data_IF_855984238922
#
_entry.id   IF_855984238922
#
_cell.length_a   1.000
_cell.length_b   1.000
_cell.length_c   1.000
_cell.angle_alpha   90.00
_cell.angle_beta   90.00
_cell.angle_gamma   90.00
#
_symmetry.space_group_name_H-M   'P 1'
#
loop_
_entity.id
_entity.type
_entity.pdbx_description
1 polymer ?
#
# COMPACT_ATOMS: atom_id res chain seq x y z
N UNK A 1 27.60 8.07 1.08
CA UNK A 1 26.69 7.88 1.90
C UNK A 1 26.18 6.66 2.24
N UNK A 2 25.44 6.76 3.97
CA UNK A 2 24.63 5.57 4.28
C UNK A 2 23.36 5.07 3.38
N UNK A 3 23.77 3.96 3.12
CA UNK A 3 22.79 3.16 2.11
C UNK A 3 21.72 2.79 3.05
N UNK A 4 20.52 3.62 2.49
CA UNK A 4 19.11 3.10 3.70
C UNK A 4 18.73 1.33 2.87
N UNK A 5 18.24 0.96 4.05
CA UNK A 5 17.82 -0.32 3.43
C UNK A 5 16.59 -0.72 3.87
N UNK A 6 15.29 -0.28 2.84
CA UNK A 6 14.14 -0.47 2.71
C UNK A 6 13.58 -2.00 2.50
N UNK A 7 13.09 -2.80 3.87
CA UNK A 7 12.32 -3.79 3.51
C UNK A 7 10.67 -3.50 3.37
N UNK A 8 9.96 -4.29 2.22
CA UNK A 8 9.21 -4.57 1.74
C UNK A 8 8.48 -5.68 2.24
N UNK A 9 7.45 -5.63 2.96
CA UNK A 9 6.82 -7.54 3.03
C UNK A 9 4.77 -7.08 2.62
N UNK A 10 4.80 -8.31 1.94
CA UNK A 10 3.51 -7.89 1.03
C UNK A 10 2.53 -9.23 1.47
N UNK A 11 1.63 -9.21 1.94
CA UNK A 11 0.69 -10.16 2.20
C UNK A 11 -0.64 -10.09 1.66
N UNK A 12 -1.81 -10.36 0.71
CA UNK A 12 -2.56 -10.74 -0.38
C UNK A 12 -2.49 -9.62 -1.35
N UNK A 13 -3.34 -8.51 -1.83
CA UNK A 13 -3.34 -7.71 -2.84
C UNK A 13 -3.75 -6.53 -3.06
N UNK A 14 -3.10 -5.54 -3.00
CA UNK A 14 -4.25 -4.20 -3.40
C UNK A 14 -3.63 -3.44 -4.69
N UNK A 15 -3.94 -2.78 -5.75
CA UNK A 15 -3.84 -2.11 -6.57
C UNK A 15 -2.15 -1.13 -6.49
N UNK A 16 -1.76 -0.90 -5.34
CA UNK A 16 -0.78 -0.56 -4.92
C UNK A 16 0.57 -1.23 -4.75
N UNK A 17 0.18 -2.27 -4.21
CA UNK A 17 1.26 -3.27 -4.02
C UNK A 17 2.10 -4.14 -5.20
N UNK A 18 1.71 -4.25 -6.42
CA UNK A 18 2.39 -4.65 -7.37
C UNK A 18 3.69 -4.29 -8.01
N UNK A 19 3.58 -3.08 -8.05
CA UNK A 19 4.75 -2.02 -8.78
C UNK A 19 5.54 -1.35 -7.15
N UNK A 20 5.37 -1.31 -6.41
CA UNK A 20 6.08 -0.22 -5.60
C UNK A 20 7.21 0.06 -5.01
N UNK A 21 7.75 -1.65 -4.80
CA UNK A 21 9.48 -1.62 -4.32
C UNK A 21 10.03 -1.37 -5.77
N UNK A 22 9.51 -0.98 -6.99
CA UNK A 22 9.95 -0.77 -8.49
C UNK A 22 10.13 0.62 -8.51
N UNK A 23 9.09 1.12 -7.84
CA UNK A 23 9.04 2.50 -8.20
C UNK A 23 10.06 3.33 -7.33
N UNK A 24 10.40 2.97 -6.17
CA UNK A 24 11.52 3.47 -5.25
C UNK A 24 12.91 3.66 -6.29
N UNK A 25 12.83 2.75 -7.09
CA UNK A 25 14.36 3.04 -7.76
C UNK A 25 14.18 2.36 -9.70
N UNK A 26 13.23 3.21 -9.86
CA UNK A 26 12.60 2.67 -11.82
C UNK A 26 13.59 2.84 -12.53
N UNK A 27 14.99 3.01 -12.71
CA UNK A 27 15.99 2.88 -13.46
C UNK A 27 17.03 1.80 -12.94
N UNK A 28 16.99 1.06 -11.71
CA UNK A 28 17.94 0.45 -10.90
C UNK A 28 19.38 0.96 -10.75
N UNK A 29 18.99 2.17 -10.62
CA UNK A 29 20.65 2.92 -10.50
C UNK A 29 20.85 4.14 -8.85
N UNK A 30 19.84 3.75 -8.23
CA UNK A 30 19.95 3.76 -6.97
C UNK A 30 20.97 3.94 -6.11
N UNK A 31 21.79 4.32 -5.95
CA UNK A 31 23.19 3.94 -4.63
C UNK A 31 23.05 4.33 -3.59
N UNK A 32 21.50 4.89 -3.02
CA UNK A 32 22.00 5.28 -1.69
C UNK A 32 20.15 4.46 -1.30
N UNK A 33 19.75 3.07 -1.59
CA UNK A 33 19.17 2.44 -1.07
C UNK A 33 19.60 1.31 -1.48
N UNK A 34 18.67 -0.05 -0.63
CA UNK A 34 18.68 -1.36 -1.06
C UNK A 34 17.52 -1.62 -0.53
N UNK A 35 16.75 -2.37 -1.53
CA UNK A 35 15.35 -2.90 -1.22
C UNK A 35 15.04 -4.25 -1.36
N UNK A 36 14.65 -4.99 -0.64
CA UNK A 36 14.12 -6.27 -0.84
C UNK A 36 12.50 -6.20 -0.19
N UNK A 37 11.77 -7.29 -0.94
CA UNK A 37 10.62 -7.99 -0.89
C UNK A 37 10.62 -9.39 -0.34
N UNK A 38 9.59 -9.23 0.76
CA UNK A 38 9.37 -10.72 1.38
C UNK A 38 7.40 -10.76 0.60
N UNK A 39 6.85 -12.22 -0.10
CA UNK A 39 5.11 -11.93 0.12
C UNK A 39 5.13 -13.26 0.42
N UNK A 40 4.05 -13.63 0.74
CA UNK A 40 2.83 -14.57 0.98
C UNK A 40 2.37 -14.73 0.02
N UNK A 41 2.41 -13.72 -1.50
CA UNK A 41 1.60 -14.00 -2.72
C UNK A 41 0.06 -13.30 -2.12
N UNK A 42 -0.93 -13.90 -2.89
CA UNK A 42 -2.05 -14.15 -2.48
C UNK A 42 -2.56 -14.24 -0.92
N UNK A 43 -2.36 -14.90 -0.25
CA UNK A 43 -2.54 -15.19 1.16
C UNK A 43 -2.24 -14.51 2.01
N UNK A 44 -3.19 -14.32 3.11
CA UNK A 44 -2.82 -13.30 4.16
C UNK A 44 -3.22 -14.13 5.69
N UNK A 45 -3.08 -15.45 5.56
CA UNK A 45 -3.76 -16.22 6.89
C UNK A 45 -2.31 -16.05 7.80
N UNK A 46 -2.41 -15.87 8.99
CA UNK A 46 -1.50 -15.65 10.11
C UNK A 46 -0.57 -16.91 9.83
N UNK A 47 -0.67 -17.82 9.95
CA UNK A 47 0.38 -18.97 9.37
C UNK A 47 1.41 -18.97 8.29
N UNK A 48 0.92 -18.26 7.60
CA UNK A 48 1.65 -17.80 6.34
C UNK A 48 2.42 -16.45 6.72
N UNK A 49 1.72 -15.39 6.95
CA UNK A 49 2.36 -14.28 7.60
C UNK A 49 3.30 -14.55 8.46
N UNK A 50 3.37 -15.53 9.49
CA UNK A 50 4.34 -15.61 10.64
C UNK A 50 5.11 -16.16 10.36
N UNK A 51 5.61 -17.09 9.29
CA UNK A 51 5.97 -18.01 8.89
C UNK A 51 7.01 -17.12 7.12
N UNK A 52 6.71 -16.38 6.56
CA UNK A 52 7.23 -15.18 5.90
C UNK A 52 7.82 -14.02 6.78
N UNK A 53 6.91 -13.64 7.16
CA UNK A 53 7.36 -11.82 7.89
C UNK A 53 8.89 -12.06 8.60
N UNK A 54 9.69 -13.04 9.17
CA UNK A 54 10.66 -13.38 9.78
C UNK A 54 12.12 -13.42 8.96
N UNK A 55 11.45 -13.77 7.70
CA UNK A 55 13.08 -13.74 6.24
C UNK A 55 13.16 -12.61 6.23
N UNK A 56 12.15 -11.42 6.00
CA UNK A 56 12.71 -9.56 5.74
C UNK A 56 13.81 -9.07 6.86
N UNK A 57 13.37 -10.03 8.52
CA UNK A 57 14.22 -9.32 9.27
C UNK A 57 16.24 -9.52 9.17
N UNK A 58 16.33 -10.62 8.18
CA UNK A 58 17.51 -10.97 7.66
C UNK A 58 18.18 -10.08 7.00
N UNK A 59 17.70 -9.34 6.19
CA UNK A 59 18.05 -8.07 5.76
C UNK A 59 18.70 -6.75 6.43
N UNK A 60 18.18 -7.09 7.75
CA UNK A 60 18.44 -5.87 8.21
C UNK A 60 17.80 -4.62 8.22
N UNK A 61 16.46 -4.53 7.71
CA UNK A 61 16.07 -3.10 7.05
C UNK A 61 15.98 -2.15 8.74
N UNK A 62 16.19 -0.64 7.64
CA UNK A 62 16.06 0.88 8.34
C UNK A 62 14.63 0.89 8.59
N UNK A 63 13.59 0.57 7.68
CA UNK A 63 12.15 0.61 8.33
C UNK A 63 11.68 -0.25 7.32
N UNK A 64 10.64 -0.71 7.58
CA UNK A 64 9.33 -1.86 6.57
C UNK A 64 8.83 -1.07 6.56
N UNK A 65 8.14 -1.53 4.88
CA UNK A 65 6.91 -0.66 4.32
C UNK A 65 6.05 -2.62 4.66
N UNK A 66 4.78 -2.23 5.30
CA UNK A 66 3.98 -3.73 5.55
C UNK A 66 2.63 -3.11 4.04
N UNK A 67 2.19 -3.77 3.42
CA UNK A 67 1.63 -3.66 2.38
C UNK A 67 0.24 -4.80 2.26
N UNK A 68 -1.26 -4.46 2.95
CA UNK A 68 -2.16 -5.67 2.44
C UNK A 68 -3.44 -4.63 2.73
N UNK A 69 -4.52 -5.49 1.70
CA UNK A 69 -5.58 -5.00 1.76
C UNK A 69 -6.43 -5.81 3.45
N UNK A 70 -6.98 -4.59 3.99
CA UNK A 70 -7.60 -4.79 5.02
C UNK A 70 -6.70 -5.24 6.30
N UNK A 71 -6.07 -4.13 6.72
CA UNK A 71 -5.61 -4.40 8.01
C UNK A 71 -5.76 -4.75 9.40
N UNK A 72 -6.82 -5.16 9.59
CA UNK A 72 -7.56 -5.51 10.27
C UNK A 72 -8.05 -6.99 10.23
N UNK A 73 -7.42 -8.01 9.16
CA UNK A 73 -7.60 -9.33 9.42
C UNK A 73 -6.30 -9.74 10.42
N UNK A 74 -6.48 -11.18 10.31
CA UNK A 74 -5.35 -12.00 11.29
C UNK A 74 -4.09 -11.71 11.02
N UNK A 75 -3.79 -12.40 9.81
CA UNK A 75 -2.05 -11.85 9.23
C UNK A 75 -1.59 -10.78 9.44
N UNK A 76 -1.86 -9.97 8.98
CA UNK A 76 -1.61 -8.33 8.92
C UNK A 76 -1.43 -7.69 10.96
N UNK A 77 -2.50 -8.15 11.41
CA UNK A 77 -2.40 -8.46 12.56
C UNK A 77 -1.79 -8.56 13.56
N UNK A 78 -1.33 -9.76 13.51
CA UNK A 78 0.32 -11.00 14.02
C UNK A 78 1.35 -9.88 13.40
N UNK A 79 1.47 -9.25 11.89
CA UNK A 79 2.50 -8.61 11.90
C UNK A 79 2.94 -7.95 12.40
N UNK A 80 1.62 -6.41 12.92
CA UNK A 80 1.52 -5.44 13.54
C UNK A 80 2.26 -5.86 15.21
N UNK A 81 2.21 -6.71 16.13
CA UNK A 81 2.66 -7.29 17.07
C UNK A 81 3.80 -7.86 17.10
N UNK A 82 4.41 -8.66 16.10
CA UNK A 82 5.96 -8.82 15.61
C UNK A 82 6.57 -7.58 15.39
N UNK A 83 6.10 -6.59 14.29
CA UNK A 83 6.89 -5.15 14.15
C UNK A 83 6.87 -4.37 15.57
N UNK A 84 6.03 -4.66 16.56
CA UNK A 84 6.39 -3.50 17.55
C UNK A 84 7.30 -4.21 18.07
N UNK A 85 7.19 -5.72 18.64
CA UNK A 85 7.98 -6.40 19.41
C UNK A 85 9.62 -6.01 19.09
N UNK A 86 9.67 -5.96 17.89
CA UNK A 86 11.10 -6.04 17.28
C UNK A 86 11.59 -4.50 17.19
N UNK A 87 10.56 -3.76 17.14
CA UNK A 87 10.89 -1.89 17.44
C UNK A 87 11.21 -1.42 16.23
N UNK A 88 10.86 -2.11 14.94
CA UNK A 88 11.48 -1.88 13.35
C UNK A 88 10.39 -0.45 13.16
N UNK A 89 10.92 0.84 12.52
CA UNK A 89 10.04 1.46 12.17
C UNK A 89 9.47 0.97 11.07
N UNK A 90 7.74 0.97 11.08
CA UNK A 90 7.07 0.59 10.11
C UNK A 90 6.05 1.31 9.65
N UNK A 91 5.93 1.47 8.17
CA UNK A 91 4.52 1.69 7.24
C UNK A 91 3.46 0.90 6.68
N UNK A 92 2.46 0.96 7.19
CA UNK A 92 1.33 0.14 6.65
C UNK A 92 0.86 0.68 5.61
N UNK A 93 0.92 0.30 4.47
CA UNK A 93 0.22 0.75 3.17
C UNK A 93 -1.46 -0.27 2.75
N UNK A 94 -2.68 0.25 2.84
CA UNK A 94 -3.72 -0.45 2.69
C UNK A 94 -4.74 0.30 2.17
N UNK A 95 -6.11 -0.35 1.85
CA UNK A 95 -7.39 0.21 1.21
C UNK A 95 -7.97 0.61 2.18
N UNK A 96 -9.42 0.77 1.56
CA UNK A 96 -9.78 2.32 2.72
C UNK A 96 -10.67 1.18 3.71
N UNK A 97 -10.92 0.04 4.10
CA UNK A 97 -10.77 -0.69 5.19
C UNK A 97 -9.62 -0.20 6.60
N UNK A 98 -8.63 -0.10 6.39
CA UNK A 98 -7.66 0.08 6.97
C UNK A 98 -7.73 1.80 7.72
N UNK A 99 -8.30 2.98 7.11
CA UNK A 99 -8.98 3.85 7.79
C UNK A 99 -9.51 3.84 9.40
N UNK A 100 -10.38 2.64 9.51
CA UNK A 100 -11.06 2.15 10.57
C UNK A 100 -9.25 1.90 11.73
N UNK A 101 -8.74 1.73 11.24
CA UNK A 101 -7.37 1.26 12.48
C UNK A 101 -6.27 2.64 12.53
N UNK A 102 -6.52 3.67 12.27
CA UNK A 102 -5.73 5.16 11.78
C UNK A 102 -5.63 5.01 13.52
N UNK A 103 -6.63 4.93 14.19
CA UNK A 103 -5.92 5.60 15.94
C UNK A 103 -4.75 4.00 16.62
N UNK A 104 -4.97 2.81 15.87
CA UNK A 104 -4.47 1.79 16.54
C UNK A 104 -3.34 2.34 15.81
N UNK A 105 -2.51 2.03 14.54
CA UNK A 105 -1.43 2.71 14.27
C UNK A 105 -0.73 3.83 14.88
N UNK A 106 -1.65 4.80 15.03
CA UNK A 106 -0.90 6.21 16.04
C UNK A 106 -0.67 5.66 17.48
N UNK A 107 -1.55 4.73 18.07
CA UNK A 107 -1.08 4.51 19.51
C UNK A 107 0.00 3.51 19.91
N UNK A 108 0.25 2.94 18.62
CA UNK A 108 1.40 1.77 18.21
C UNK A 108 2.38 2.26 17.39
N UNK A 109 2.88 3.65 17.49
CA UNK A 109 3.74 4.01 16.80
C UNK A 109 4.38 4.11 15.19
N UNK A 110 3.13 3.28 14.51
CA UNK A 110 2.99 2.93 13.54
C UNK A 110 2.70 4.29 12.27
N UNK A 111 3.52 4.25 11.01
CA UNK A 111 2.99 5.00 9.75
C UNK A 111 2.53 4.42 9.27
N UNK A 112 1.12 4.75 8.33
CA UNK A 112 0.14 4.68 7.53
C UNK A 112 0.07 5.66 6.29
N UNK A 113 -0.20 4.86 5.13
CA UNK A 113 -0.76 5.66 3.91
C UNK A 113 -2.13 4.82 3.28
N UNK A 114 -2.99 5.09 3.36
CA UNK A 114 -4.44 4.70 3.36
C UNK A 114 -5.07 5.02 2.18
N UNK A 115 -4.97 4.38 0.81
CA UNK A 115 -5.38 4.62 -0.41
C UNK A 115 -6.77 3.96 -0.66
N UNK A 116 -7.70 5.02 -0.49
CA UNK A 116 -9.19 4.83 -0.57
C UNK A 116 -9.56 4.51 -1.83
N UNK A 117 -9.24 5.02 -2.65
CA UNK A 117 -9.23 4.79 -4.44
C UNK A 117 -8.39 3.54 -4.46
N UNK A 118 -8.33 2.21 -4.21
CA UNK A 118 -7.28 0.93 -4.48
C UNK A 118 -8.47 0.42 -3.92
N UNK A 119 -9.74 -0.23 -5.27
CA UNK A 119 -10.61 -1.03 -4.76
C UNK A 119 -10.52 -2.87 -4.43
N UNK A 120 -11.12 -3.19 -3.69
CA UNK A 120 -11.34 -4.53 -3.51
C UNK A 120 -12.10 -5.33 -5.06
N UNK A 121 -11.26 -6.05 -5.58
CA UNK A 121 -11.87 -6.97 -6.71
C UNK A 121 -13.13 -7.44 -6.09
N UNK A 122 -13.98 -7.97 -7.04
CA UNK A 122 -15.17 -9.04 -7.55
C UNK A 122 -14.63 -10.14 -7.52
N UNK A 123 -13.99 -10.75 -6.19
CA UNK A 123 -13.84 -12.31 -5.73
C UNK A 123 -14.68 -13.05 -5.34
N UNK A 124 -15.57 -12.94 -6.78
CA UNK A 124 -16.30 -14.30 -7.02
C UNK A 124 -15.61 -15.62 -7.69
N UNK A 125 -16.02 -16.92 -7.55
CA UNK A 125 -14.93 -17.67 -8.11
C UNK A 125 -15.59 -17.84 -9.66
N UNK A 126 -16.94 -17.77 -9.60
CA UNK A 126 -17.72 -18.19 -10.76
C UNK A 126 -17.52 -16.83 -11.84
N UNK A 127 -17.03 -15.91 -11.89
CA UNK A 127 -16.22 -14.88 -12.62
C UNK A 127 -14.55 -14.64 -12.74
N UNK A 128 -14.17 -14.69 -11.32
CA UNK A 128 -12.52 -13.87 -11.41
C UNK A 128 -11.57 -15.15 -11.41
N UNK A 129 -11.18 -15.11 -12.35
CA UNK A 129 -10.14 -16.32 -12.59
C UNK A 129 -9.09 -15.43 -12.96
N UNK A 130 -8.05 -15.73 -13.52
CA UNK A 130 -6.36 -15.41 -13.28
C UNK A 130 -5.99 -14.24 -13.95
N UNK A 131 -6.68 -14.13 -15.09
CA UNK A 131 -7.01 -13.61 -16.63
C UNK A 131 -7.99 -12.34 -15.93
N UNK A 132 -8.74 -12.48 -15.33
CA UNK A 132 -9.77 -11.05 -15.03
C UNK A 132 -9.10 -10.56 -13.86
N UNK A 133 -8.22 -11.15 -13.19
CA UNK A 133 -7.25 -10.67 -11.78
C UNK A 133 -6.58 -10.10 -12.36
N UNK A 134 -6.07 -9.90 -13.06
CA UNK A 134 -4.67 -9.37 -13.91
C UNK A 134 -5.24 -7.99 -14.93
N UNK A 135 -6.39 -8.38 -15.62
CA UNK A 135 -7.20 -7.03 -15.92
C UNK A 135 -7.10 -6.13 -15.23
N UNK A 136 -8.11 -6.38 -14.17
CA UNK A 136 -8.57 -5.45 -13.19
C UNK A 136 -7.01 -4.66 -12.68
N UNK A 137 -6.61 -5.23 -11.90
CA UNK A 137 -4.95 -5.01 -10.96
C UNK A 137 -4.78 -4.10 -12.48
N UNK A 138 -4.51 -4.05 -13.74
CA UNK A 138 -3.60 -3.44 -14.71
C UNK A 138 -4.85 -2.28 -15.08
N UNK A 139 -5.82 -2.57 -14.61
CA UNK A 139 -7.01 -0.71 -14.63
C UNK A 139 -6.59 -0.30 -13.55
N UNK A 140 -7.03 -1.15 -12.18
CA UNK A 140 -6.44 -0.11 -11.13
C UNK A 140 -5.00 0.52 -11.02
N UNK A 141 -3.85 0.03 -11.25
CA UNK A 141 -2.84 0.24 -11.53
C UNK A 141 -2.44 1.63 -12.13
N UNK A 142 -3.08 1.20 -13.49
CA UNK A 142 -3.36 2.54 -14.29
C UNK A 142 -4.07 3.89 -13.97
N UNK A 143 -5.20 3.87 -13.10
CA UNK A 143 -5.96 4.56 -12.40
C UNK A 143 -5.03 5.36 -11.48
N UNK A 144 -4.20 4.79 -10.51
CA UNK A 144 -3.50 5.29 -9.70
C UNK A 144 -2.28 5.70 -10.09
N UNK A 145 -1.49 5.37 -11.15
CA UNK A 145 -0.35 6.21 -11.74
C UNK A 145 -0.88 7.30 -12.50
N UNK A 146 -2.60 7.60 -12.96
CA UNK A 146 -2.21 8.73 -13.76
C UNK A 146 -2.79 9.50 -13.04
N UNK A 147 -3.65 9.16 -11.46
CA UNK A 147 -4.12 10.40 -10.99
C UNK A 147 -3.35 11.03 -9.62
N UNK A 148 -1.70 10.10 -9.86
CA UNK A 148 -0.57 10.76 -8.93
C UNK A 148 -0.60 9.90 -7.88
N UNK A 149 -1.15 9.09 -7.56
CA UNK A 149 -1.55 8.28 -5.91
C UNK A 149 -0.11 7.64 -6.17
N UNK A 150 0.40 6.97 -6.63
CA UNK A 150 1.83 6.51 -6.65
C UNK A 150 2.75 8.11 -6.71
N UNK A 151 3.04 8.68 -7.16
CA UNK A 151 3.97 10.09 -7.02
C UNK A 151 3.10 10.27 -5.01
N UNK A 152 2.74 10.47 -4.45
CA UNK A 152 2.44 11.05 -3.50
C UNK A 152 3.26 9.51 -2.25
N UNK A 153 3.03 8.52 -2.61
CA UNK A 153 3.45 7.36 -2.14
C UNK A 153 4.92 6.98 -1.89
N UNK A 154 5.24 7.04 -3.62
CA UNK A 154 6.50 7.52 -3.72
C UNK A 154 7.46 8.36 -2.35
N UNK A 155 7.28 9.52 -3.01
CA UNK A 155 7.65 10.78 -2.44
C UNK A 155 7.68 11.17 -0.63
N UNK A 156 6.77 10.42 -0.45
CA UNK A 156 6.28 10.23 1.42
C UNK A 156 7.56 9.08 2.18
N UNK A 157 7.66 7.76 1.00
CA UNK A 157 8.64 7.29 1.31
C UNK A 157 10.23 7.84 0.96
N UNK A 158 10.41 8.57 -0.37
CA UNK A 158 11.54 9.08 0.01
C UNK A 158 12.41 10.13 0.73
N UNK A 159 10.71 10.93 1.76
CA UNK A 159 10.95 11.52 2.54
C UNK A 159 11.56 11.23 3.71
N UNK A 160 11.11 9.98 4.29
CA UNK A 160 11.70 8.54 5.46
C UNK A 160 13.40 8.30 5.08
N UNK A 161 13.85 8.21 3.48
CA UNK A 161 14.59 7.86 2.99
C UNK A 161 15.63 9.00 3.45
N UNK A 162 15.11 10.21 3.06
CA UNK A 162 15.93 11.27 3.52
C UNK A 162 16.45 11.47 5.17
N UNK A 163 15.12 11.17 5.94
CA UNK A 163 15.45 11.89 7.07
C UNK A 163 16.80 10.05 7.67
N UNK A 164 16.84 9.40 7.25
CA UNK A 164 17.85 8.43 7.21
C UNK A 164 19.19 8.73 6.97
N UNK A 165 18.84 9.50 5.54
CA UNK A 165 20.21 9.77 5.16
C UNK A 165 21.31 11.17 5.86
N UNK A 166 20.21 11.92 6.05
CA UNK A 166 20.46 13.03 7.22
C UNK A 166 20.53 12.94 8.21
N UNK A 167 20.42 12.07 9.40
CA UNK A 167 19.83 12.05 10.88
C UNK A 167 19.30 12.71 11.03
N UNK A 168 18.21 12.91 10.82
CA UNK A 168 16.95 14.20 11.20
C UNK A 168 16.08 13.37 11.96
N UNK A 169 15.02 14.01 12.56
CA UNK A 169 13.81 13.21 13.03
C UNK A 169 13.05 12.63 12.30
N UNK A 170 12.92 10.84 12.63
CA UNK A 170 11.99 10.70 11.74
C UNK A 170 10.57 10.49 12.56
N UNK A 171 9.71 11.55 11.27
CA UNK A 171 8.51 11.43 11.38
C UNK A 171 7.72 10.48 10.49
N UNK A 172 6.77 9.29 10.47
CA UNK A 172 6.29 8.34 9.98
C UNK A 172 4.87 8.90 9.31
N UNK A 173 5.01 8.49 7.83
CA UNK A 173 3.44 9.38 7.56
C UNK A 173 2.29 8.95 8.49
N UNK A 174 1.56 9.69 8.44
CA UNK A 174 0.20 9.54 8.53
C UNK A 174 -0.98 10.00 7.17
N UNK A 175 -1.35 9.38 6.65
CA UNK A 175 -1.76 9.81 5.21
C UNK A 175 -3.02 8.76 5.00
N UNK A 176 -4.10 9.41 4.47
CA UNK A 176 -5.06 9.10 3.92
C UNK A 176 -4.92 9.84 2.49
N UNK A 177 -5.32 8.36 1.90
CA UNK A 177 -5.18 9.28 0.06
C UNK A 177 -6.82 9.36 -0.46
N UNK A 178 -7.55 10.56 -0.60
CA UNK A 178 -8.49 10.73 -0.85
C UNK A 178 -8.21 11.39 -2.54
N UNK A 179 -9.66 12.31 -2.83
CA UNK A 179 -9.86 12.71 -4.21
C UNK A 179 -9.19 14.42 -4.10
N UNK A 180 -9.55 14.70 -2.49
CA UNK A 180 -8.89 15.89 -2.66
C UNK A 180 -7.36 15.93 -2.28
N UNK A 181 -6.69 15.30 -2.16
CA UNK A 181 -5.25 14.95 -2.27
C UNK A 181 -4.90 14.39 -3.60
N UNK A 182 -5.64 14.22 -4.51
CA UNK A 182 -5.64 14.37 -6.27
C UNK A 182 -5.78 15.98 -6.35
N UNK A 183 -6.56 16.16 -6.15
CA UNK A 183 -6.50 17.73 -5.99
C UNK A 183 -5.53 18.92 -6.00
N UNK A 184 -5.02 18.09 -4.69
CA UNK A 184 -3.68 19.51 -4.06
C UNK A 184 -2.49 18.89 -4.17
N UNK A 185 -2.01 18.12 -4.91
CA UNK A 185 -1.19 17.15 -4.66
C UNK A 185 -0.34 16.69 -6.00
N UNK A 186 -1.52 17.07 -7.32
CA UNK A 186 -1.21 16.69 -8.51
C UNK A 186 -0.16 17.47 -9.06
N UNK A 187 0.15 17.20 -10.41
CA UNK A 187 0.61 17.97 -11.46
C UNK A 187 -0.20 18.85 -12.53
N UNK A 188 -1.33 18.47 -12.13
CA UNK A 188 -2.13 18.58 -13.96
C UNK A 188 -2.05 20.30 -13.68
N UNK A 189 -1.38 20.53 -14.80
CA UNK A 189 -1.86 21.82 -15.40
C UNK A 189 -3.16 22.23 -16.03
N UNK A 190 -3.86 21.34 -16.60
CA UNK A 190 -4.76 21.71 -17.58
C UNK A 190 -5.99 21.34 -16.52
N UNK A 191 -7.03 22.05 -15.87
CA UNK A 191 -8.09 22.24 -14.71
C UNK A 191 -9.08 20.73 -15.27
N UNK A 192 -9.17 20.65 -16.65
CA UNK A 192 -10.03 19.27 -16.86
C UNK A 192 -9.35 18.04 -17.20
N UNK A 193 -8.04 18.05 -17.28
CA UNK A 193 -7.59 16.61 -17.03
C UNK A 193 -7.26 16.91 -14.99
N UNK A 194 -7.24 17.52 -14.33
CA UNK A 194 -7.63 17.41 -13.08
C UNK A 194 -8.82 16.77 -12.96
N UNK A 195 -9.56 17.35 -13.37
CA UNK A 195 -11.11 17.03 -13.14
C UNK A 195 -11.12 15.25 -13.39
N UNK A 196 -11.00 15.35 -14.46
CA UNK A 196 -10.88 13.87 -15.16
C UNK A 196 -10.10 13.12 -14.25
N UNK A 197 -8.68 13.13 -13.74
CA UNK A 197 -8.07 12.24 -13.12
C UNK A 197 -9.29 12.39 -11.54
N UNK A 198 -9.48 13.53 -11.04
CA UNK A 198 -10.65 13.27 -9.70
C UNK A 198 -11.71 12.42 -10.07
N UNK A 199 -11.84 12.25 -11.08
CA UNK A 199 -13.00 11.58 -11.39
C UNK A 199 -13.26 10.00 -11.65
N UNK A 200 -11.88 9.58 -11.98
CA UNK A 200 -11.11 8.15 -12.03
C UNK A 200 -11.93 8.02 -10.83
N UNK A 201 -10.42 8.73 -10.05
CA UNK A 201 -10.48 7.79 -8.64
C UNK A 201 -11.83 7.99 -7.71
N UNK A 202 -12.16 8.78 -7.94
CA UNK A 202 -13.75 8.69 -7.44
C UNK A 202 -14.67 7.35 -7.75
N UNK A 203 -14.61 7.13 -9.11
CA UNK A 203 -14.92 5.57 -9.73
C UNK A 203 -14.62 4.86 -9.15
N UNK A 204 -13.17 4.60 -8.90
CA UNK A 204 -12.70 3.35 -8.04
C UNK A 204 -12.95 3.33 -6.59
N UNK A 205 -13.21 4.24 -5.88
CA UNK A 205 -14.32 4.35 -4.79
C UNK A 205 -15.26 3.55 -4.71
N UNK A 206 -15.98 4.04 -5.85
CA UNK A 206 -17.63 3.35 -6.04
C UNK A 206 -17.26 1.73 -6.87
N UNK A 207 -16.25 1.20 -7.28
CA UNK A 207 -15.92 0.09 -7.36
C UNK A 207 -15.66 -0.57 -6.47
N UNK A 208 -14.82 -0.49 -4.80
CA UNK A 208 -15.16 -1.10 -3.68
C UNK A 208 -16.51 -0.88 -3.18
N UNK A 209 -17.53 -0.27 -2.92
CA UNK A 209 -18.65 -0.30 -2.89
C UNK A 209 -19.53 -1.33 -3.63
N UNK A 210 -19.41 -1.52 -4.42
CA UNK A 210 -20.19 -2.51 -5.60
C UNK A 210 -19.91 -4.02 -5.76
N UNK A 211 -18.39 -3.85 -5.51
CA UNK A 211 -17.71 -5.20 -4.97
C UNK A 211 -18.43 -5.78 -3.94
N UNK A 212 -17.51 -5.04 -2.70
CA UNK A 212 -18.19 -5.47 -1.78
C UNK A 212 -19.52 -5.58 -1.34
N UNK A 213 -20.87 -5.11 -1.83
CA UNK A 213 -22.07 -5.54 -1.88
C UNK A 213 -21.88 -6.79 -2.71
N UNK A 214 -21.80 -7.15 -4.18
CA UNK A 214 -21.92 -8.09 -4.30
C UNK A 214 -21.00 -9.76 -4.17
N UNK A 215 -20.25 -8.92 -3.69
CA UNK A 215 -19.32 -10.12 -3.17
C UNK A 215 -19.69 -11.09 -1.64
N UNK A 216 -20.26 -9.77 -0.58
CA UNK A 216 -20.87 -10.40 0.78
C UNK A 216 -22.17 -10.69 1.31
N UNK A 217 -22.69 -9.18 0.31
CA UNK A 217 -24.48 -9.31 1.19
C UNK A 217 -25.67 -10.21 -0.12
N UNK A 218 -25.10 -9.63 -1.48
CA UNK A 218 -25.90 -10.38 -2.37
C UNK A 218 -25.89 -12.01 -2.63
N UNK A 219 -26.80 -12.76 -2.01
CA UNK A 219 -27.02 -14.41 -2.01
C UNK A 219 -27.47 -15.18 -3.18
N UNK A 220 -28.02 -14.05 -3.99
CA UNK A 220 -28.18 -14.54 -5.88
C UNK A 220 -27.38 -14.93 -6.47
N UNK A 221 -27.24 -16.04 -6.79
CA UNK A 221 -25.91 -16.68 -7.92
C UNK A 221 -26.14 -16.44 -9.26
#
# INVERSE_FOLDING_TARGET
MKKVKVGVFKCGNIGTAPLLELLLDELADREDISVRTVTTGAKMLAEEVLEALPKIFDFKPDFIIFISPNPAVEGPRKAMDILLERRIPSIFISDAPGKRLKEEFEKRGFGYIIVMGDPIIGARREFLDPTEMAIFNSNVIKVLAITGVYKIIYQEIDRIIHCYKEETKLELPKLIIDTDNIRDRSDFRNPYALAKAMAAYELTKKIAEINTRACFVEKER
#
